data_IF_750747437139
#
_entry.id   IF_750747437139
#
_cell.length_a   1.000
_cell.length_b   1.000
_cell.length_c   1.000
_cell.angle_alpha   90.00
_cell.angle_beta   90.00
_cell.angle_gamma   90.00
#
_symmetry.space_group_name_H-M   'P 1'
#
loop_
_entity.id
_entity.type
_entity.pdbx_description
1 polymer ?
#
# COMPACT_ATOMS: atom_id res chain seq x y z
N UNK A 1 -2.18 -3.92 -15.10
CA UNK A 1 -3.36 -4.20 -14.75
C UNK A 1 -3.76 -4.21 -13.27
N UNK A 2 -4.52 -3.07 -12.56
CA UNK A 2 -4.88 -3.27 -10.92
C UNK A 2 -6.11 -4.03 -11.33
N UNK A 3 -5.70 -5.29 -10.50
CA UNK A 3 -7.12 -6.44 -9.63
C UNK A 3 -6.84 -6.22 -8.01
N UNK A 4 -8.34 -6.42 -8.07
CA UNK A 4 -8.62 -6.47 -6.15
C UNK A 4 -7.85 -8.33 -5.88
N UNK A 5 -8.18 -8.83 -7.12
CA UNK A 5 -7.43 -10.61 -6.53
C UNK A 5 -6.12 -10.60 -6.87
N UNK A 6 -5.69 -10.89 -6.03
CA UNK A 6 -3.69 -11.40 -6.19
C UNK A 6 -3.68 -12.41 -7.42
N UNK A 7 -3.22 -11.93 -8.30
CA UNK A 7 -3.11 -12.79 -9.22
C UNK A 7 -1.77 -12.11 -10.14
N UNK A 8 -0.96 -13.59 -10.42
CA UNK A 8 0.05 -13.68 -11.22
C UNK A 8 -0.17 -14.06 -12.43
N UNK A 9 -0.81 -13.22 -13.68
CA UNK A 9 -0.34 -12.87 -14.90
C UNK A 9 0.76 -13.28 -15.42
N UNK A 10 1.04 -14.35 -16.28
CA UNK A 10 2.39 -14.36 -16.66
C UNK A 10 3.31 -13.28 -17.34
N UNK A 11 2.15 -12.45 -17.79
CA UNK A 11 2.54 -11.20 -18.41
C UNK A 11 3.07 -9.67 -17.27
N UNK A 12 2.85 -10.28 -16.22
CA UNK A 12 3.10 -9.12 -15.30
C UNK A 12 4.48 -7.91 -15.11
N UNK A 13 4.01 -6.99 -16.00
CA UNK A 13 5.24 -6.13 -16.38
C UNK A 13 4.92 -5.03 -14.78
N UNK A 14 6.23 -4.78 -14.50
CA UNK A 14 6.25 -3.78 -13.00
C UNK A 14 6.12 -2.37 -13.75
N UNK A 15 4.90 -2.06 -13.73
CA UNK A 15 5.03 -0.50 -13.82
C UNK A 15 5.29 0.29 -12.86
N UNK A 16 6.76 0.68 -13.07
CA UNK A 16 7.59 1.25 -11.97
C UNK A 16 7.20 3.73 -12.66
N UNK A 17 6.50 3.89 -13.30
CA UNK A 17 6.17 5.07 -14.10
C UNK A 17 5.48 6.07 -12.81
N UNK A 18 5.66 6.95 -12.95
CA UNK A 18 4.32 8.18 -12.30
C UNK A 18 4.32 8.10 -10.81
N UNK A 19 3.48 7.93 -9.97
CA UNK A 19 3.10 7.74 -8.48
C UNK A 19 4.48 6.69 -8.21
N UNK A 20 4.04 5.54 -8.51
CA UNK A 20 4.69 4.08 -8.28
C UNK A 20 6.10 4.41 -8.37
N UNK A 21 6.71 6.17 -8.43
CA UNK A 21 8.18 5.74 -8.39
C UNK A 21 8.40 6.60 -6.91
N UNK A 22 7.85 7.03 -6.07
CA UNK A 22 7.94 7.57 -5.47
C UNK A 22 7.38 6.39 -4.07
N UNK A 23 6.76 5.81 -3.95
CA UNK A 23 6.50 4.49 -2.89
C UNK A 23 5.47 3.63 -3.67
N UNK A 24 5.96 2.07 -3.49
CA UNK A 24 5.93 1.06 -3.66
C UNK A 24 3.85 1.10 -4.07
N UNK A 25 3.06 1.65 -2.98
CA UNK A 25 2.02 1.27 -3.19
C UNK A 25 1.08 3.29 -2.53
N UNK A 26 1.25 3.35 -3.67
CA UNK A 26 0.66 5.12 -3.91
C UNK A 26 -1.00 4.70 -3.39
N UNK A 27 -1.78 3.71 -4.04
CA UNK A 27 -2.60 3.72 -3.68
C UNK A 27 -3.37 3.77 -2.64
N UNK A 28 -2.56 2.70 -1.42
CA UNK A 28 -2.60 2.18 -0.03
C UNK A 28 -2.44 4.00 0.41
N UNK A 29 -1.39 5.04 0.30
CA UNK A 29 -0.92 5.98 0.84
C UNK A 29 -2.52 6.76 0.44
N UNK A 30 -3.05 6.81 -0.64
CA UNK A 30 -4.34 7.62 -1.13
C UNK A 30 -5.30 6.89 0.07
N UNK A 31 -5.56 6.05 0.27
CA UNK A 31 -6.74 5.29 1.02
C UNK A 31 -6.42 5.72 2.31
N UNK A 32 -5.48 5.81 3.28
CA UNK A 32 -4.92 6.30 4.38
C UNK A 32 -5.47 7.50 4.74
N UNK A 33 -5.01 8.32 3.58
CA UNK A 33 -5.20 9.94 3.48
C UNK A 33 -6.90 10.20 3.49
N UNK A 34 -7.10 9.44 2.88
CA UNK A 34 -8.97 9.67 2.47
C UNK A 34 -9.08 9.50 3.99
N UNK A 35 -9.33 8.18 4.45
CA UNK A 35 -9.77 7.76 6.07
C UNK A 35 -9.31 8.82 6.74
N UNK A 36 -7.94 9.70 6.78
CA UNK A 36 -7.93 10.41 8.04
C UNK A 36 -8.32 11.39 7.96
N UNK A 37 -9.36 12.09 6.54
CA UNK A 37 -9.68 12.95 6.41
C UNK A 37 -11.10 12.74 6.88
N UNK A 38 -11.51 11.59 7.24
CA UNK A 38 -12.96 11.22 7.30
C UNK A 38 -12.96 11.25 8.89
N UNK A 39 -11.82 10.46 9.49
CA UNK A 39 -11.62 10.71 11.23
C UNK A 39 -11.12 11.76 11.45
N UNK A 40 -11.07 12.95 10.58
CA UNK A 40 -10.74 14.10 11.41
C UNK A 40 -12.17 15.04 11.45
N UNK A 41 -12.73 15.16 9.94
CA UNK A 41 -14.53 15.48 10.07
C UNK A 41 -15.14 15.02 10.86
N UNK A 42 -15.35 13.70 11.25
CA UNK A 42 -16.15 13.13 12.65
C UNK A 42 -15.75 14.03 14.39
N UNK A 43 -14.40 14.38 14.10
CA UNK A 43 -13.39 14.84 15.21
C UNK A 43 -13.94 14.34 16.27
N UNK A 44 -14.27 12.35 15.88
CA UNK A 44 -14.46 11.53 17.03
C UNK A 44 -13.20 10.63 17.39
N UNK A 45 -13.02 10.52 18.93
CA UNK A 45 -11.53 9.97 19.50
C UNK A 45 -11.98 8.47 18.75
N UNK A 46 -13.18 7.85 19.18
CA UNK A 46 -13.48 6.54 18.40
C UNK A 46 -13.32 6.08 17.25
N UNK A 47 -13.69 6.99 16.43
CA UNK A 47 -13.21 6.73 15.23
C UNK A 47 -11.83 6.90 14.97
N UNK A 48 -10.98 7.87 15.24
CA UNK A 48 -9.49 7.83 15.27
C UNK A 48 -9.23 6.53 15.98
N UNK A 49 -9.45 6.10 16.50
CA UNK A 49 -9.02 4.76 17.21
C UNK A 49 -9.05 3.56 16.54
N UNK A 50 -10.25 3.38 15.87
CA UNK A 50 -10.68 2.72 14.96
C UNK A 50 -10.11 2.67 13.91
N UNK A 51 -9.58 3.80 13.18
CA UNK A 51 -8.81 4.28 11.90
C UNK A 51 -7.29 3.65 12.55
N UNK A 52 -6.53 4.36 13.47
CA UNK A 52 -5.08 4.11 13.57
C UNK A 52 -4.80 2.64 14.33
N UNK A 53 -5.78 1.76 14.98
CA UNK A 53 -5.92 0.55 15.29
C UNK A 53 -6.17 -0.87 14.96
N UNK A 54 -7.13 -0.43 14.03
CA UNK A 54 -7.94 -1.28 12.91
C UNK A 54 -7.77 -1.22 11.48
N UNK A 55 -7.72 -0.26 10.95
CA UNK A 55 -7.75 0.15 9.43
C UNK A 55 -5.99 0.10 8.64
N UNK A 56 -5.61 0.89 9.66
CA UNK A 56 -4.10 1.52 9.74
C UNK A 56 -3.08 -0.60 9.35
N UNK A 57 -2.86 -1.41 10.55
CA UNK A 57 -2.38 -2.12 10.72
C UNK A 57 -3.30 -3.50 9.52
N UNK A 58 -4.62 -3.25 9.15
CA UNK A 58 -4.84 -4.07 7.98
C UNK A 58 -4.40 -4.06 6.90
N UNK A 59 -4.36 -2.58 6.53
CA UNK A 59 -3.68 -2.00 5.34
C UNK A 59 -2.32 -2.60 5.11
N UNK A 60 -1.41 -1.95 6.43
CA UNK A 60 -0.25 -2.71 6.78
C UNK A 60 0.07 -4.15 6.34
N UNK A 61 -0.78 -5.39 6.67
CA UNK A 61 -0.84 -6.17 6.79
C UNK A 61 -1.32 -7.02 5.33
N UNK A 62 -1.97 -6.47 4.90
CA UNK A 62 -2.43 -6.40 3.06
C UNK A 62 -1.37 -6.41 2.51
N UNK A 63 -0.35 -5.16 2.10
CA UNK A 63 0.74 -4.53 1.53
C UNK A 63 1.71 -5.92 2.01
N UNK A 64 1.96 -6.19 3.42
CA UNK A 64 3.11 -7.35 3.67
C UNK A 64 2.59 -8.76 2.76
N UNK A 65 1.39 -9.16 2.84
CA UNK A 65 1.09 -10.32 1.94
C UNK A 65 1.21 -10.16 0.46
N UNK A 66 0.48 -9.01 0.27
CA UNK A 66 0.90 -8.49 -1.48
C UNK A 66 2.38 -8.31 -1.93
N UNK A 67 3.08 -7.97 -0.93
CA UNK A 67 4.67 -8.15 -1.42
C UNK A 67 4.74 -9.69 -1.24
N UNK A 68 5.01 -10.67 -0.10
CA UNK A 68 5.31 -12.12 -0.48
C UNK A 68 4.76 -12.17 -1.50
N UNK A 69 3.91 -11.91 -1.79
CA UNK A 69 3.34 -12.65 -3.16
C UNK A 69 4.34 -11.97 -4.66
N UNK A 70 4.64 -10.70 -4.61
CA UNK A 70 5.08 -9.70 -5.84
C UNK A 70 6.86 -10.57 -5.69
N UNK A 71 7.58 -10.28 -4.57
CA UNK A 71 8.68 -11.19 -4.49
C UNK A 71 8.49 -12.68 -5.10
N UNK A 72 7.62 -13.23 -5.43
CA UNK A 72 7.69 -14.03 -6.02
C UNK A 72 8.17 -13.98 -7.75
N UNK A 73 7.37 -13.10 -8.02
CA UNK A 73 8.01 -12.03 -9.69
C UNK A 73 9.52 -11.86 -10.36
N UNK A 74 9.95 -12.01 -11.19
CA UNK A 74 11.08 -12.16 -11.51
C UNK A 74 11.27 -10.37 -11.67
N UNK A 75 12.37 -9.73 -11.32
CA UNK A 75 12.70 -8.22 -11.63
C UNK A 75 12.24 -7.68 -10.17
N UNK A 76 10.86 -7.88 -9.25
CA UNK A 76 10.31 -7.14 -8.24
C UNK A 76 11.33 -6.89 -6.80
N UNK A 77 12.52 -7.98 -6.96
CA UNK A 77 13.76 -7.35 -5.66
C UNK A 77 14.45 -6.34 -6.37
N UNK A 78 14.96 -6.31 -7.66
CA UNK A 78 15.38 -5.50 -8.14
C UNK A 78 14.89 -3.93 -7.99
N UNK A 79 13.53 -3.79 -8.52
CA UNK A 79 12.28 -2.97 -8.46
C UNK A 79 12.12 -2.06 -6.82
N UNK A 80 11.98 -3.38 -6.04
CA UNK A 80 11.72 -3.04 -4.60
C UNK A 80 13.26 -2.44 -4.29
N UNK A 81 14.31 -2.83 -4.21
CA UNK A 81 15.38 -2.17 -3.54
C UNK A 81 15.70 -0.47 -3.25
N UNK A 82 15.13 0.09 -4.57
CA UNK A 82 15.42 1.31 -4.14
C UNK A 82 13.93 2.46 -4.09
N UNK A 83 12.99 1.82 -3.65
CA UNK A 83 11.48 2.27 -3.18
C UNK A 83 11.39 1.87 -2.04
N UNK A 84 10.49 2.79 -1.27
CA UNK A 84 9.84 2.29 -0.15
C UNK A 84 8.48 2.44 -0.23
N UNK A 85 8.03 1.52 0.84
CA UNK A 85 7.09 0.60 1.01
C UNK A 85 5.52 1.72 0.61
N UNK A 86 5.49 2.88 1.99
CA UNK A 86 4.45 3.92 1.80
C UNK A 86 4.52 5.36 1.95
N UNK A 87 5.48 5.25 3.33
CA UNK A 87 5.35 7.00 4.53
C UNK A 87 7.10 6.81 4.78
N UNK A 88 7.29 7.82 4.93
CA UNK A 88 8.97 8.29 5.28
C UNK A 88 9.07 7.65 6.13
N UNK A 89 7.71 6.86 7.56
CA UNK A 89 8.57 6.81 8.76
C UNK A 89 7.64 5.11 9.06
N UNK A 90 6.83 4.55 8.32
CA UNK A 90 6.00 3.51 8.68
C UNK A 90 7.10 2.01 7.52
N UNK A 91 8.47 2.03 7.26
CA UNK A 91 9.33 1.49 6.26
C UNK A 91 9.99 2.40 5.30
#
# INVERSE_FOLDING_TARGET
FYSHRVQTLAQHRIVASGPYRHTRHPAYAGMIIANAGIALYFLNWVTACVFLFILVPAILWRIAIEEKTLFGIEGYAEFAKHRKRLFPAVW
#
